data_IF_296928743752
#
_entry.id   IF_296928743752
#
_cell.length_a   1.000
_cell.length_b   1.000
_cell.length_c   1.000
_cell.angle_alpha   90.00
_cell.angle_beta   90.00
_cell.angle_gamma   90.00
#
_symmetry.space_group_name_H-M   'P 1'
#
loop_
_entity.id
_entity.type
_entity.pdbx_description
1 polymer ?
#
# COMPACT_ATOMS: atom_id res chain seq x y z
N UNK A 1 -12.74 13.73 19.79
CA UNK A 1 -13.36 14.17 20.52
C UNK A 1 -13.64 13.10 21.14
N UNK A 2 -13.66 14.16 22.65
CA UNK A 2 -13.73 12.97 23.87
C UNK A 2 -15.13 12.62 24.21
N UNK A 3 -16.06 13.39 23.20
CA UNK A 3 -17.38 13.19 23.26
C UNK A 3 -17.98 11.84 22.70
N UNK A 4 -17.32 10.56 22.46
CA UNK A 4 -17.41 9.43 21.73
C UNK A 4 -17.03 9.53 20.56
N UNK A 5 -16.70 10.41 19.70
CA UNK A 5 -16.18 10.24 18.15
C UNK A 5 -14.92 10.32 18.45
N UNK A 6 -14.16 8.97 18.41
CA UNK A 6 -13.28 8.17 18.36
C UNK A 6 -13.19 8.04 17.06
N UNK A 7 -12.08 8.59 15.65
CA UNK A 7 -11.34 7.94 14.67
C UNK A 7 -11.45 6.76 14.03
N UNK A 8 -11.90 5.84 14.04
CA UNK A 8 -11.47 4.75 13.11
C UNK A 8 -9.40 4.73 12.81
N UNK A 9 -8.82 3.74 12.95
CA UNK A 9 -7.35 3.86 12.51
C UNK A 9 -7.36 3.90 11.14
N UNK A 10 -8.71 3.17 10.25
CA UNK A 10 -8.40 4.06 8.93
C UNK A 10 -8.98 5.26 8.63
N UNK A 11 -9.17 6.13 9.48
CA UNK A 11 -9.83 7.58 9.21
C UNK A 11 -8.85 8.49 9.96
N UNK A 12 -7.98 7.73 10.51
CA UNK A 12 -6.57 8.83 11.05
C UNK A 12 -5.52 8.54 10.11
N UNK A 13 -5.44 7.55 9.38
CA UNK A 13 -4.91 7.50 8.28
C UNK A 13 -4.70 7.88 7.04
N UNK A 14 -5.88 7.97 7.00
CA UNK A 14 -6.54 9.29 6.31
C UNK A 14 -6.74 10.82 5.85
N UNK A 15 -6.74 11.06 6.85
CA UNK A 15 -6.24 12.53 7.66
C UNK A 15 -4.66 12.50 7.77
N UNK A 16 -4.35 12.11 7.96
CA UNK A 16 -2.69 11.90 8.08
C UNK A 16 -2.44 11.94 6.66
N UNK A 17 -2.67 11.19 5.37
CA UNK A 17 -2.25 11.38 4.19
C UNK A 17 -2.92 12.55 3.72
N UNK A 18 -3.86 13.02 4.07
CA UNK A 18 -4.60 14.17 3.28
C UNK A 18 -3.76 15.27 3.49
N UNK A 19 -3.30 15.51 5.09
CA UNK A 19 -2.32 16.83 5.23
C UNK A 19 -0.95 16.55 4.42
N UNK A 20 -0.50 15.34 4.77
CA UNK A 20 0.95 15.39 3.82
C UNK A 20 0.80 15.60 2.28
N UNK A 21 -0.61 15.57 1.77
CA UNK A 21 -1.08 15.68 0.26
C UNK A 21 -0.93 17.04 0.29
N UNK A 22 -1.64 18.19 1.00
CA UNK A 22 -1.88 19.58 0.86
C UNK A 22 -0.48 20.21 0.81
N UNK A 23 0.68 19.36 1.54
CA UNK A 23 1.57 20.60 1.14
C UNK A 23 2.01 20.59 -0.27
N UNK A 24 2.01 19.55 -0.75
CA UNK A 24 2.26 19.13 -2.28
C UNK A 24 3.78 19.20 -2.89
N UNK A 25 4.34 17.88 -1.33
CA UNK A 25 5.91 17.82 -1.63
C UNK A 25 6.18 17.29 -3.02
N UNK A 26 7.79 17.20 -2.99
CA UNK A 26 8.24 17.06 -3.86
C UNK A 26 8.39 15.04 -3.85
N UNK A 27 8.71 14.45 -2.77
CA UNK A 27 8.63 13.14 -2.14
C UNK A 27 7.71 13.14 -1.35
N UNK A 28 7.34 12.55 -1.43
CA UNK A 28 5.77 11.70 -0.33
C UNK A 28 6.15 10.52 0.31
N UNK A 29 6.25 10.22 1.48
CA UNK A 29 6.69 9.03 1.74
C UNK A 29 5.48 8.46 2.61
N UNK A 30 4.85 7.39 2.26
CA UNK A 30 3.74 6.70 3.58
C UNK A 30 4.14 5.57 3.84
N UNK A 31 4.63 5.60 5.00
CA UNK A 31 5.32 4.64 5.75
C UNK A 31 3.99 3.58 6.88
N UNK A 32 3.50 2.72 5.91
CA UNK A 32 2.70 1.71 6.47
C UNK A 32 1.56 2.32 6.72
N UNK A 33 1.23 3.06 6.04
CA UNK A 33 -0.19 4.39 6.03
C UNK A 33 -1.55 3.88 5.36
N UNK A 34 -1.62 3.01 4.73
CA UNK A 34 -3.10 1.94 4.24
C UNK A 34 -3.27 0.79 4.73
N UNK A 35 -2.36 0.41 6.12
CA UNK A 35 -2.43 -0.71 6.53
C UNK A 35 -4.01 -0.58 7.16
N UNK A 36 -4.68 0.09 7.86
CA UNK A 36 -5.70 0.31 8.47
C UNK A 36 -7.19 0.75 7.62
N UNK A 37 -7.03 0.37 6.23
CA UNK A 37 -8.02 0.88 5.36
C UNK A 37 -8.57 -0.34 4.95
N UNK A 38 -9.47 -0.20 4.09
CA UNK A 38 -9.85 -1.23 3.22
C UNK A 38 -9.52 -1.64 1.70
N UNK A 39 -9.72 -2.75 1.16
CA UNK A 39 -9.47 -2.73 0.07
C UNK A 39 -9.59 -2.15 -1.13
N UNK A 40 -11.27 -1.44 -0.79
CA UNK A 40 -11.67 -0.52 -2.16
C UNK A 40 -11.24 0.73 -1.57
N UNK A 41 -10.96 1.50 -0.54
CA UNK A 41 -10.31 2.56 -0.29
C UNK A 41 -8.93 3.17 -0.53
N UNK A 42 -8.39 1.61 -0.54
CA UNK A 42 -6.44 1.75 -0.57
C UNK A 42 -6.39 1.92 -2.32
N UNK A 43 -7.31 1.59 -2.99
CA UNK A 43 -7.53 1.54 -4.07
C UNK A 43 -7.40 2.65 -4.88
N UNK A 44 -8.69 3.44 -4.03
CA UNK A 44 -8.74 4.94 -4.56
C UNK A 44 -8.05 6.01 -4.31
N UNK A 45 -7.33 5.77 -3.01
CA UNK A 45 -6.36 6.64 -2.62
C UNK A 45 -4.81 6.33 -3.60
N UNK A 46 -4.84 5.33 -4.06
CA UNK A 46 -3.49 4.70 -4.61
C UNK A 46 -3.89 5.17 -5.98
N UNK A 47 -4.98 5.53 -6.56
CA UNK A 47 -5.55 5.92 -7.62
C UNK A 47 -5.28 7.48 -7.89
N UNK A 48 -5.52 7.81 -6.59
CA UNK A 48 -5.48 9.20 -6.55
C UNK A 48 -4.34 9.80 -6.90
N UNK A 49 -3.25 9.30 -6.04
CA UNK A 49 -1.63 9.58 -5.94
C UNK A 49 -1.12 9.79 -7.01
N UNK A 50 -1.54 8.64 -7.95
CA UNK A 50 -1.01 8.26 -9.23
C UNK A 50 -1.28 9.31 -9.95
N UNK A 51 -2.36 9.81 -9.93
CA UNK A 51 -2.85 10.72 -10.77
C UNK A 51 -2.86 12.19 -11.01
N UNK A 52 -2.66 12.50 -9.47
CA UNK A 52 -1.73 13.97 -8.86
C UNK A 52 -0.45 13.99 -8.70
N UNK A 53 0.32 12.92 -8.75
CA UNK A 53 1.76 13.02 -8.21
C UNK A 53 2.42 12.76 -9.43
N UNK A 54 2.18 12.61 -10.82
CA UNK A 54 2.93 11.95 -11.67
C UNK A 54 4.09 12.20 -12.48
N UNK A 55 4.39 13.91 -11.51
CA UNK A 55 6.13 14.61 -12.24
C UNK A 55 6.47 14.55 -10.79
N UNK A 56 6.00 14.05 -9.42
CA UNK A 56 6.55 13.81 -8.06
C UNK A 56 6.86 12.44 -7.89
N UNK A 57 7.71 12.18 -6.76
CA UNK A 57 8.40 10.38 -5.97
C UNK A 57 6.74 10.43 -5.04
N UNK A 58 7.03 9.25 -5.31
CA UNK A 58 5.71 8.81 -3.67
C UNK A 58 6.59 7.21 -3.53
N UNK A 59 6.96 7.37 -2.18
CA UNK A 59 7.43 6.47 -1.63
C UNK A 59 6.62 5.12 -0.72
N UNK A 60 5.96 3.90 -0.60
CA UNK A 60 5.15 3.50 0.10
C UNK A 60 5.83 2.25 0.72
N UNK A 61 6.01 2.08 2.00
CA UNK A 61 6.40 1.02 2.83
C UNK A 61 5.07 0.07 3.42
N UNK A 62 5.07 -0.93 3.02
CA UNK A 62 3.73 -1.61 3.04
C UNK A 62 4.08 -3.14 3.43
N UNK A 63 2.84 -3.74 4.32
CA UNK A 63 2.96 -5.36 4.02
C UNK A 63 2.38 -5.79 3.02
N UNK A 64 1.46 -5.05 2.44
CA UNK A 64 0.25 -5.91 2.08
C UNK A 64 0.83 -6.08 0.06
N UNK A 65 0.59 -6.60 -0.32
CA UNK A 65 1.42 -6.32 -1.86
C UNK A 65 0.42 -5.63 -3.11
N UNK A 66 -0.96 -5.60 -2.15
CA UNK A 66 -2.03 -4.90 -2.57
C UNK A 66 -1.65 -3.21 -2.91
N UNK A 67 -1.13 -2.81 -2.03
CA UNK A 67 -0.38 -1.33 -1.71
C UNK A 67 0.81 -0.68 -2.70
N UNK A 68 1.61 -1.99 -3.35
CA UNK A 68 2.66 -1.48 -4.05
C UNK A 68 2.93 -2.18 -5.25
N UNK A 69 1.63 -3.06 -5.60
CA UNK A 69 1.73 -4.13 -6.83
C UNK A 69 1.53 -3.00 -8.54
N UNK A 70 1.03 -1.44 -7.92
CA UNK A 70 1.25 -0.58 -9.54
C UNK A 70 2.44 0.11 -9.16
N UNK A 71 3.65 -0.26 -8.47
CA UNK A 71 4.42 0.94 -8.26
C UNK A 71 5.58 1.00 -9.52
N UNK A 72 6.24 1.88 -9.90
CA UNK A 72 6.93 1.71 -11.33
C UNK A 72 8.17 0.42 -10.43
N UNK A 73 8.57 0.67 -9.45
CA UNK A 73 9.80 -0.33 -8.77
C UNK A 73 9.48 -0.71 -7.62
N UNK A 74 9.41 -1.70 -7.22
CA UNK A 74 9.22 -2.36 -6.24
C UNK A 74 10.28 -2.61 -5.48
N UNK A 75 10.79 -2.97 -4.30
CA UNK A 75 11.83 -3.28 -3.43
C UNK A 75 11.78 -4.28 -2.40
N UNK A 76 11.93 -5.39 -2.11
CA UNK A 76 11.54 -6.40 -1.61
C UNK A 76 13.40 -6.07 -0.30
N UNK A 77 13.38 -5.74 0.83
CA UNK A 77 14.01 -5.41 1.93
C UNK A 77 13.98 -6.77 3.08
N UNK A 78 15.27 -7.42 2.74
CA UNK A 78 15.32 -8.67 3.67
C UNK A 78 16.84 -8.46 4.75
N UNK A 79 16.93 -8.54 6.13
CA UNK A 79 17.80 -8.59 6.81
C UNK A 79 18.86 -6.99 6.42
N UNK A 80 18.45 -6.02 6.10
CA UNK A 80 19.22 -4.71 6.09
C UNK A 80 19.71 -5.22 4.42
N UNK A 81 19.58 -5.83 3.61
CA UNK A 81 19.66 -5.55 1.98
C UNK A 81 18.45 -5.64 1.54
N UNK A 82 18.85 -5.49 -0.04
CA UNK A 82 17.68 -5.52 -0.88
C UNK A 82 17.85 -6.90 -1.35
N UNK A 83 16.93 -7.88 -1.88
CA UNK A 83 16.42 -9.24 -1.95
C UNK A 83 15.69 -9.41 -3.52
N UNK A 84 15.29 -8.95 -3.55
CA UNK A 84 14.11 -8.37 -4.55
C UNK A 84 14.26 -6.82 -5.45
N UNK A 85 13.65 -6.87 -6.37
CA UNK A 85 13.50 -5.69 -7.38
C UNK A 85 13.07 -5.86 -8.29
N UNK A 86 12.56 -4.41 -8.53
CA UNK A 86 11.40 -4.88 -9.95
C UNK A 86 10.22 -4.36 -10.25
N UNK A 87 9.79 -5.04 -10.95
CA UNK A 87 7.77 -4.35 -11.39
C UNK A 87 7.23 -5.45 -10.84
N UNK A 88 5.83 -5.14 -10.21
CA UNK A 88 5.09 -6.38 -10.42
C UNK A 88 5.66 -7.31 -11.10
N UNK A 89 5.32 -7.65 -12.36
CA UNK A 89 5.30 -8.47 -13.10
C UNK A 89 6.73 -9.18 -13.23
N UNK A 90 7.90 -8.42 -13.38
CA UNK A 90 8.77 -9.22 -12.80
C UNK A 90 9.46 -9.57 -11.55
N UNK A 91 8.49 -9.77 -10.86
CA UNK A 91 8.89 -10.06 -9.26
C UNK A 91 8.32 -11.57 -9.29
N UNK A 92 6.65 -11.19 -10.12
CA UNK A 92 5.85 -12.51 -10.44
C UNK A 92 6.32 -13.64 -10.46
N UNK A 93 7.11 -13.10 -12.21
CA UNK A 93 8.50 -14.17 -12.68
C UNK A 93 9.39 -14.31 -12.40
N UNK A 94 10.18 -13.79 -11.07
CA UNK A 94 11.10 -14.47 -10.42
C UNK A 94 10.76 -15.26 -9.49
N UNK A 95 9.47 -15.49 -8.87
CA UNK A 95 9.25 -16.73 -8.34
C UNK A 95 9.72 -16.56 -7.25
N UNK A 96 10.38 -15.34 -6.09
CA UNK A 96 10.80 -15.34 -5.35
C UNK A 96 9.58 -15.43 -4.02
N UNK A 97 10.24 -14.53 -2.79
CA UNK A 97 9.42 -14.05 -1.66
C UNK A 97 8.31 -13.30 -1.81
N UNK A 98 8.25 -12.46 -3.40
CA UNK A 98 7.46 -11.99 -3.38
C UNK A 98 6.26 -12.20 -4.02
N UNK A 99 5.95 -13.06 -4.70
CA UNK A 99 5.36 -14.08 -5.57
C UNK A 99 4.75 -14.96 -4.54
N UNK A 100 5.66 -15.65 -3.56
CA UNK A 100 4.55 -16.60 -2.62
C UNK A 100 3.59 -15.82 -1.66
N UNK A 101 4.44 -14.19 -1.47
CA UNK A 101 3.44 -13.42 -0.18
C UNK A 101 2.12 -13.53 -1.33
N UNK A 102 1.96 -12.63 -2.54
CA UNK A 102 1.46 -12.27 -3.20
C UNK A 102 0.70 -13.54 -3.48
N UNK A 103 0.53 -15.07 -3.58
CA UNK A 103 -0.26 -15.38 -3.74
C UNK A 103 -1.08 -15.71 -2.27
N UNK A 104 -0.26 -15.77 -1.56
CA UNK A 104 -0.45 -16.47 0.07
C UNK A 104 -1.78 -15.30 0.34
N UNK A 105 -1.66 -14.45 -0.20
CA UNK A 105 -2.25 -12.92 0.55
C UNK A 105 -3.70 -12.63 -0.88
N UNK A 106 -3.25 -12.92 -1.48
CA UNK A 106 -4.35 -13.74 -2.63
C UNK A 106 -5.62 -14.29 -2.03
N UNK A 107 -4.99 -15.76 -1.55
CA UNK A 107 -5.98 -16.74 -0.65
C UNK A 107 -6.67 -16.05 0.43
N UNK A 108 -5.79 -15.62 1.15
CA UNK A 108 -6.50 -14.86 2.44
C UNK A 108 -7.44 -13.92 1.96
N UNK A 109 -8.05 -13.59 0.55
CA UNK A 109 -8.34 -12.53 0.53
C UNK A 109 -10.19 -13.08 -0.15
N UNK A 110 -9.66 -14.54 -0.95
CA UNK A 110 -10.28 -15.64 -1.48
C UNK A 110 -11.18 -15.65 -0.16
N UNK A 111 -10.79 -16.52 1.04
CA UNK A 111 -11.07 -17.18 2.42
C UNK A 111 -12.09 -15.77 2.96
N UNK A 112 -11.60 -14.65 3.23
CA UNK A 112 -12.49 -13.40 3.70
C UNK A 112 -13.46 -13.66 3.14
N UNK A 113 -13.89 -13.13 1.60
CA UNK A 113 -14.89 -13.31 0.92
C UNK A 113 -16.19 -14.25 0.86
N UNK A 114 -15.44 -15.55 0.93
CA UNK A 114 -16.16 -16.88 1.49
C UNK A 114 -17.09 -16.77 2.95
N UNK A 115 -16.18 -16.48 3.97
CA UNK A 115 -16.37 -16.31 5.66
C UNK A 115 -18.07 -15.28 5.54
N UNK A 116 -17.55 -14.16 4.70
CA UNK A 116 -18.37 -12.98 4.73
C UNK A 116 -19.81 -13.09 3.93
N UNK A 117 -19.60 -14.10 3.21
CA UNK A 117 -21.22 -14.60 2.16
C UNK A 117 -21.87 -15.87 2.94
#
# INVERSE_FOLDING_TARGET
GERGVALSGGQKQRISMARAMMMNPELLILDDSLSAVDARTEEEILNAIKANRQNKSTIISAHRISSVMHADEIIVIDNGTISERGTHDELINLGGWYKEMFDRQQLEQEWSKEVTE
#
